data_IF_531111354482
#
_entry.id   IF_531111354482
#
_cell.length_a   1.000
_cell.length_b   1.000
_cell.length_c   1.000
_cell.angle_alpha   90.00
_cell.angle_beta   90.00
_cell.angle_gamma   90.00
#
_symmetry.space_group_name_H-M   'P 1'
#
loop_
_entity.id
_entity.type
_entity.pdbx_description
1 polymer ?
#
# COMPACT_ATOMS: atom_id res chain seq x y z
N UNK A 1 17.52 0.63 -16.08
CA UNK A 1 17.82 0.74 -15.03
C UNK A 1 17.27 2.32 -13.97
N UNK A 2 16.89 1.51 -13.06
CA UNK A 2 16.09 2.22 -12.00
C UNK A 2 16.84 2.70 -10.93
N UNK A 3 17.73 3.98 -10.73
CA UNK A 3 18.59 4.21 -9.54
C UNK A 3 17.78 4.73 -8.63
N UNK A 4 17.69 3.91 -7.49
CA UNK A 4 16.34 4.26 -5.93
C UNK A 4 17.16 5.07 -5.14
N UNK A 5 16.55 5.90 -4.61
CA UNK A 5 17.25 6.56 -3.28
C UNK A 5 16.12 6.05 -2.28
N UNK A 6 17.00 5.84 -0.87
CA UNK A 6 16.69 5.79 0.27
C UNK A 6 16.57 4.89 1.16
N UNK A 7 18.17 4.49 1.87
CA UNK A 7 18.00 3.51 2.71
C UNK A 7 18.34 4.79 4.27
N UNK A 8 17.28 4.50 4.99
CA UNK A 8 17.25 5.37 6.72
C UNK A 8 18.04 4.25 7.55
N UNK A 9 19.30 3.94 8.03
CA UNK A 9 19.87 2.93 8.82
C UNK A 9 19.41 3.10 9.99
N UNK A 10 19.43 2.35 10.68
CA UNK A 10 19.23 2.46 12.24
C UNK A 10 19.87 3.34 12.42
N UNK A 11 21.56 3.64 12.11
CA UNK A 11 22.35 4.40 12.96
C UNK A 11 22.83 5.65 12.37
N UNK A 12 21.44 6.24 11.64
CA UNK A 12 21.34 8.00 11.18
C UNK A 12 22.63 8.02 10.13
N UNK A 13 23.23 6.76 9.63
CA UNK A 13 24.35 6.95 8.58
C UNK A 13 23.54 6.75 7.08
N UNK A 14 23.24 7.74 6.19
CA UNK A 14 22.88 7.90 4.85
C UNK A 14 24.52 7.42 3.67
N UNK A 15 23.76 6.71 2.83
CA UNK A 15 24.33 6.19 1.70
C UNK A 15 23.66 6.66 0.32
N UNK A 16 24.44 6.48 -0.51
CA UNK A 16 23.87 6.37 -2.36
C UNK A 16 24.31 4.72 -2.42
N UNK A 17 23.51 3.91 -3.07
CA UNK A 17 23.32 2.43 -3.52
C UNK A 17 22.98 2.00 -4.92
N UNK A 18 23.43 1.72 -5.80
CA UNK A 18 22.62 1.07 -6.48
C UNK A 18 22.04 -0.57 -6.11
N UNK A 19 20.76 -0.92 -6.53
CA UNK A 19 20.30 -2.22 -6.33
C UNK A 19 19.57 -2.54 -8.20
N UNK A 20 20.60 -3.96 -8.75
CA UNK A 20 20.11 -4.25 -9.89
C UNK A 20 19.62 -5.49 -9.19
N UNK A 21 18.39 -5.73 -10.21
CA UNK A 21 17.11 -6.39 -9.35
C UNK A 21 16.08 -7.17 -10.66
N UNK A 22 16.14 -8.26 -10.59
CA UNK A 22 14.82 -8.48 -11.60
C UNK A 22 13.57 -8.40 -10.96
N UNK A 23 12.36 -7.51 -11.24
CA UNK A 23 11.32 -7.65 -10.48
C UNK A 23 9.89 -8.26 -11.59
N UNK A 24 9.47 -8.80 -10.55
CA UNK A 24 8.36 -9.70 -11.33
C UNK A 24 7.39 -8.41 -11.78
N UNK A 25 6.33 -8.38 -13.17
CA UNK A 25 6.38 -7.64 -13.78
C UNK A 25 5.18 -7.28 -13.22
N UNK A 26 4.00 -7.79 -12.00
CA UNK A 26 3.58 -7.48 -11.34
C UNK A 26 3.83 -6.59 -9.88
N UNK A 27 4.71 -6.85 -9.83
CA UNK A 27 5.93 -5.65 -8.55
C UNK A 27 5.89 -3.92 -8.59
N UNK A 28 6.24 -4.11 -10.15
CA UNK A 28 6.97 -3.42 -10.64
C UNK A 28 5.66 -1.74 -10.26
N UNK A 29 4.53 -1.84 -10.12
CA UNK A 29 3.79 -0.77 -9.36
C UNK A 29 3.91 -0.21 -7.95
N UNK A 30 4.91 -1.48 -7.37
CA UNK A 30 5.30 -1.17 -6.12
C UNK A 30 6.80 0.11 -6.08
N UNK A 31 7.06 -0.38 -7.21
CA UNK A 31 8.32 0.35 -7.30
C UNK A 31 8.26 2.24 -8.26
N UNK A 32 7.84 2.91 -7.04
CA UNK A 32 7.84 4.22 -7.67
C UNK A 32 8.84 4.81 -6.97
N UNK A 33 9.15 5.90 -7.56
CA UNK A 33 10.42 6.75 -7.07
C UNK A 33 9.75 7.73 -5.59
N UNK A 34 11.00 7.18 -4.64
CA UNK A 34 10.32 7.65 -3.54
C UNK A 34 9.64 6.63 -2.72
N UNK A 35 9.28 5.66 -3.10
CA UNK A 35 8.75 4.43 -2.11
C UNK A 35 9.74 3.86 -1.31
N UNK A 36 9.76 3.66 -0.22
CA UNK A 36 10.71 2.50 0.56
C UNK A 36 11.00 1.06 -0.12
N UNK A 37 11.90 0.92 -0.15
CA UNK A 37 12.43 -0.69 -0.41
C UNK A 37 13.42 -0.76 0.67
N UNK A 38 13.13 -2.07 1.00
CA UNK A 38 13.91 -2.88 1.84
C UNK A 38 15.23 -3.86 1.19
N UNK A 39 16.55 -3.30 1.62
CA UNK A 39 17.71 -4.12 0.86
C UNK A 39 18.43 -4.49 2.26
N UNK A 40 19.37 -5.57 2.10
CA UNK A 40 20.06 -6.00 2.44
C UNK A 40 21.36 -5.56 1.78
N UNK A 41 22.54 -4.60 2.69
CA UNK A 41 24.55 -4.31 1.90
C UNK A 41 25.14 -5.41 2.62
N UNK A 42 26.53 -5.48 2.56
CA UNK A 42 27.65 -5.69 3.37
C UNK A 42 28.00 -4.12 4.05
N UNK A 43 28.59 -4.04 5.12
CA UNK A 43 28.90 -2.78 6.26
C UNK A 43 29.88 -2.55 5.67
N UNK A 44 30.80 -3.22 4.85
CA UNK A 44 32.40 -3.01 4.56
C UNK A 44 32.48 -2.68 3.07
N UNK A 45 31.45 -3.26 2.22
CA UNK A 45 31.41 -2.57 0.89
C UNK A 45 29.70 -2.42 0.44
N UNK A 46 29.52 -1.25 0.87
CA UNK A 46 28.01 -0.75 0.46
C UNK A 46 28.02 -0.37 -0.75
N UNK A 47 28.51 -0.23 -1.95
CA UNK A 47 28.29 -0.56 -3.32
C UNK A 47 27.65 -2.08 -3.50
N UNK A 48 27.73 -2.64 -3.05
CA UNK A 48 26.99 -3.99 -2.93
C UNK A 48 25.71 -4.18 -2.32
N UNK A 49 24.33 -4.36 -2.93
CA UNK A 49 23.06 -4.12 -1.82
C UNK A 49 22.68 -4.70 -2.93
N UNK A 50 21.25 -5.75 -2.36
CA UNK A 50 20.81 -6.55 -2.91
C UNK A 50 19.07 -6.14 -2.27
N UNK A 51 18.13 -6.81 -3.19
CA UNK A 51 16.62 -6.77 -1.92
C UNK A 51 16.68 -7.80 -0.74
N UNK A 52 15.80 -7.55 0.08
CA UNK A 52 15.56 -8.11 1.17
C UNK A 52 14.14 -8.81 1.27
N UNK A 53 14.48 -10.10 1.31
CA UNK A 53 13.38 -11.29 0.60
C UNK A 53 12.69 -11.24 2.11
N UNK A 54 13.13 -10.82 3.28
CA UNK A 54 12.64 -10.86 4.49
C UNK A 54 12.93 -9.53 5.23
N UNK A 55 12.33 -8.76 5.14
CA UNK A 55 12.00 -7.53 5.31
C UNK A 55 11.40 -7.58 7.14
N UNK A 56 11.78 -6.74 8.31
CA UNK A 56 11.58 -6.84 9.09
C UNK A 56 10.01 -5.84 9.35
N UNK A 57 8.74 -6.44 9.12
CA UNK A 57 7.48 -6.26 9.08
C UNK A 57 6.55 -4.66 9.28
N UNK A 58 7.26 -5.03 10.41
CA UNK A 58 6.67 -3.72 11.16
C UNK A 58 7.79 -2.45 11.11
N UNK A 59 8.85 -2.27 10.78
CA UNK A 59 9.98 -1.40 10.32
C UNK A 59 8.99 -1.17 8.84
N UNK A 60 8.87 -1.96 7.98
CA UNK A 60 8.85 -1.86 6.33
C UNK A 60 7.28 -1.03 6.63
N UNK A 61 6.41 -1.32 7.85
CA UNK A 61 5.21 -0.88 7.52
C UNK A 61 5.20 0.16 7.96
N UNK A 62 6.04 1.08 8.96
CA UNK A 62 5.97 2.05 9.53
C UNK A 62 6.71 3.01 8.21
N UNK A 63 7.62 2.59 7.43
CA UNK A 63 8.26 3.56 6.34
C UNK A 63 6.90 3.78 5.08
N UNK A 64 6.06 2.89 4.80
CA UNK A 64 5.48 2.86 3.77
C UNK A 64 4.20 4.01 4.79
N UNK A 65 4.00 3.93 5.80
CA UNK A 65 3.00 4.75 6.30
C UNK A 65 3.40 5.95 5.91
N UNK A 66 4.90 6.56 6.63
CA UNK A 66 5.19 7.55 6.57
C UNK A 66 5.75 8.34 5.06
N UNK A 67 5.79 7.13 4.27
CA UNK A 67 5.53 7.15 2.97
C UNK A 67 4.53 8.19 2.29
N UNK A 68 3.50 7.01 2.29
CA UNK A 68 2.67 7.68 2.20
C UNK A 68 1.87 8.83 2.30
N UNK A 69 2.38 9.32 4.36
CA UNK A 69 1.42 10.65 4.27
C UNK A 69 1.90 11.23 4.04
N UNK A 70 3.30 11.38 3.43
CA UNK A 70 3.73 13.03 3.01
C UNK A 70 3.56 12.79 1.31
N UNK A 71 3.38 11.73 0.36
CA UNK A 71 2.81 11.58 -1.13
C UNK A 71 1.28 11.88 -0.85
N UNK A 72 0.64 11.83 0.09
CA UNK A 72 -1.17 12.09 0.56
C UNK A 72 -1.37 12.60 1.51
N UNK A 73 -0.65 13.82 2.62
CA UNK A 73 -1.22 13.80 3.42
C UNK A 73 -2.64 14.40 4.34
N UNK A 74 -3.69 14.93 3.34
CA UNK A 74 -4.75 14.89 3.46
C UNK A 74 -5.54 13.53 3.64
N UNK A 75 -5.03 12.25 3.08
CA UNK A 75 -5.68 11.11 2.91
C UNK A 75 -5.88 10.68 4.14
N UNK A 76 -4.96 9.85 5.21
CA UNK A 76 -5.10 9.11 6.17
C UNK A 76 -4.13 9.40 7.10
N UNK A 77 -4.15 10.03 8.22
CA UNK A 77 -2.74 10.09 9.39
C UNK A 77 -2.31 8.88 9.24
N UNK A 78 -1.20 9.63 9.80
CA UNK A 78 -0.10 7.95 9.93
C UNK A 78 -0.56 7.05 10.85
N UNK A 79 -1.20 7.37 12.51
CA UNK A 79 -1.75 6.29 12.75
C UNK A 79 -2.71 5.35 12.43
N UNK A 80 -3.87 5.43 11.63
CA UNK A 80 -4.88 4.70 10.70
C UNK A 80 -4.12 4.11 9.79
N UNK A 81 -3.21 4.73 9.22
CA UNK A 81 -2.10 3.74 8.15
C UNK A 81 -1.59 2.31 9.02
N UNK A 82 -0.67 2.88 9.76
CA UNK A 82 -0.27 2.25 10.81
C UNK A 82 -1.80 0.94 11.07
N UNK A 83 -2.34 1.41 11.46
CA UNK A 83 -3.75 0.61 12.26
C UNK A 83 -4.11 -0.40 10.98
N UNK A 84 -4.31 0.08 9.34
CA UNK A 84 -4.63 -0.38 8.60
C UNK A 84 -3.43 -1.69 7.62
N UNK A 85 -2.38 -1.33 8.05
CA UNK A 85 -1.06 -2.09 7.71
C UNK A 85 -1.32 -3.17 8.59
N UNK A 86 -1.66 -3.50 10.19
CA UNK A 86 -1.24 -4.09 11.09
C UNK A 86 -2.41 -5.42 11.21
N UNK A 87 -3.56 -4.19 11.62
CA UNK A 87 -4.71 -4.87 11.78
C UNK A 87 -6.19 -5.19 10.94
N UNK A 88 -5.39 -4.79 9.68
CA UNK A 88 -6.50 -4.68 8.59
C UNK A 88 -7.02 -6.30 8.29
N UNK A 89 -8.03 -6.66 7.85
CA UNK A 89 -8.81 -7.56 6.87
C UNK A 89 -9.81 -7.45 6.33
N UNK A 90 -8.73 -8.28 5.07
CA UNK A 90 -9.61 -7.90 3.94
C UNK A 90 -10.94 -8.55 3.40
N UNK A 91 -11.91 -7.31 2.91
CA UNK A 91 -13.18 -7.95 3.09
C UNK A 91 -13.36 -7.67 1.14
N UNK A 92 -14.56 -8.21 0.71
CA UNK A 92 -15.36 -7.84 -0.49
C UNK A 92 -16.52 -6.84 0.17
N UNK A 93 -16.81 -5.80 -1.01
CA UNK A 93 -17.46 -4.18 -0.57
C UNK A 93 -17.91 -4.27 -2.03
N UNK A 94 -19.14 -4.29 -2.24
CA UNK A 94 -19.57 -3.60 -3.48
C UNK A 94 -19.43 -1.48 -3.62
N UNK A 95 -19.08 -1.46 -4.84
CA UNK A 95 -18.29 -0.37 -5.10
C UNK A 95 -20.02 0.76 -5.26
N UNK A 96 -19.89 1.31 -4.81
CA UNK A 96 -21.53 2.48 -5.11
C UNK A 96 -21.09 3.29 -6.27
N UNK A 97 -20.53 3.78 -5.51
CA UNK A 97 -19.86 5.51 -6.11
C UNK A 97 -18.46 5.52 -6.41
N UNK A 98 -18.13 6.21 -7.22
CA UNK A 98 -16.65 6.63 -7.74
C UNK A 98 -16.74 8.12 -8.49
N UNK A 99 -16.40 9.14 -7.43
CA UNK A 99 -16.48 10.06 -8.73
C UNK A 99 -15.13 10.96 -8.34
N UNK A 100 -14.54 11.38 -9.49
CA UNK A 100 -13.16 11.89 -9.39
C UNK A 100 -14.02 13.43 -8.88
N UNK A 101 -12.88 14.39 -8.18
CA UNK A 101 -12.94 15.77 -7.58
C UNK A 101 -12.19 16.65 -8.25
N UNK A 102 -11.96 16.16 -9.34
CA UNK A 102 -11.04 17.15 -10.54
C UNK A 102 -9.15 17.25 -9.82
N UNK A 103 -9.28 17.07 -8.85
CA UNK A 103 -7.64 17.36 -8.28
C UNK A 103 -7.06 15.95 -8.49
N UNK A 104 -5.62 16.35 -8.73
CA UNK A 104 -4.40 15.33 -8.49
C UNK A 104 -3.20 15.42 -7.73
N UNK A 105 -2.67 14.60 -6.96
CA UNK A 105 -1.41 15.05 -6.05
C UNK A 105 -0.30 14.03 -6.47
N UNK A 106 0.33 14.00 -6.70
CA UNK A 106 1.98 13.30 -6.71
C UNK A 106 1.62 12.31 -7.81
N UNK A 107 0.79 12.45 -9.00
CA UNK A 107 0.38 11.62 -9.83
C UNK A 107 -0.88 10.83 -9.97
N UNK A 108 -1.50 10.68 -8.51
CA UNK A 108 -2.48 10.21 -8.11
C UNK A 108 -3.60 10.86 -8.64
N UNK A 109 -5.04 10.60 -8.49
CA UNK A 109 -6.55 11.33 -9.09
C UNK A 109 -6.98 11.35 -7.42
N UNK A 110 -7.58 12.07 -6.91
CA UNK A 110 -8.57 12.37 -6.12
C UNK A 110 -9.71 11.97 -6.00
N UNK A 111 -10.16 11.12 -5.50
CA UNK A 111 -11.47 10.70 -6.01
C UNK A 111 -12.39 10.35 -4.57
N UNK A 112 -13.71 10.77 -4.40
CA UNK A 112 -14.89 10.08 -3.64
C UNK A 112 -15.21 8.86 -3.89
N UNK A 113 -15.32 7.72 -2.87
CA UNK A 113 -15.56 6.59 -2.90
C UNK A 113 -16.93 6.02 -2.07
N UNK A 114 -17.56 5.68 -2.51
CA UNK A 114 -18.36 4.75 -1.35
C UNK A 114 -18.61 3.47 -1.82
N UNK A 115 -18.37 2.51 -1.11
CA UNK A 115 -18.38 1.20 -0.93
C UNK A 115 -19.70 0.64 0.25
N UNK A 116 -20.18 -0.36 0.02
CA UNK A 116 -21.08 -1.02 0.74
C UNK A 116 -20.47 -2.53 1.00
N UNK A 117 -20.38 -2.88 2.34
CA UNK A 117 -20.00 -4.51 3.01
C UNK A 117 -21.29 -4.82 2.99
N UNK A 118 -21.80 -6.04 2.43
CA UNK A 118 -22.49 -6.55 3.46
C UNK A 118 -22.13 -7.85 4.11
N UNK A 119 -23.28 -8.18 5.45
CA UNK A 119 -22.86 -9.27 5.97
C UNK A 119 -24.33 -9.67 6.91
N UNK A 120 -24.18 -10.44 6.41
CA UNK A 120 -25.68 -11.69 6.82
C UNK A 120 -25.97 -11.44 7.99
N UNK A 121 -25.23 -11.49 9.21
CA UNK A 121 -25.13 -11.69 10.75
C UNK A 121 -25.31 -9.87 11.11
N UNK A 122 -24.83 -8.58 10.93
CA UNK A 122 -24.51 -7.14 11.23
C UNK A 122 -25.36 -6.50 10.58
N UNK A 123 -25.74 -6.76 9.53
CA UNK A 123 -26.65 -5.67 7.96
C UNK A 123 -25.28 -5.12 7.98
N UNK A 124 -25.76 -4.37 6.10
CA UNK A 124 -25.18 -3.40 5.53
C UNK A 124 -24.55 -2.32 5.91
N UNK A 125 -23.14 -2.09 5.93
CA UNK A 125 -22.33 -1.02 6.26
C UNK A 125 -21.77 -0.18 5.23
N UNK A 126 -21.97 1.14 5.25
CA UNK A 126 -21.41 1.69 3.83
C UNK A 126 -20.47 2.82 4.26
N UNK A 127 -19.34 3.11 4.00
CA UNK A 127 -18.08 3.80 4.19
C UNK A 127 -17.94 4.67 2.87
N UNK A 128 -17.53 5.99 3.58
CA UNK A 128 -17.71 6.71 2.81
C UNK A 128 -16.36 7.26 2.85
N UNK A 129 -15.00 7.65 1.89
CA UNK A 129 -13.70 8.22 1.78
C UNK A 129 -13.61 9.08 0.17
N UNK A 130 -12.69 10.20 0.81
CA UNK A 130 -11.68 10.43 -0.31
C UNK A 130 -10.49 9.77 -0.10
N UNK A 131 -10.15 9.03 -1.76
CA UNK A 131 -9.12 8.29 -1.69
C UNK A 131 -8.20 9.15 -2.90
N UNK A 132 -6.75 8.61 -3.01
CA UNK A 132 -5.32 9.20 -3.93
C UNK A 132 -6.02 7.71 -4.85
N UNK A 133 -5.98 7.57 -6.58
CA UNK A 133 -6.07 6.57 -7.17
C UNK A 133 -5.29 6.83 -8.03
N UNK A 134 -4.32 5.52 -8.70
CA UNK A 134 -3.47 6.20 -9.75
C UNK A 134 -4.31 5.59 -10.84
N UNK A 135 -4.56 5.17 -12.73
CA UNK A 135 -4.66 5.32 -13.38
C UNK A 135 -5.21 4.06 -12.97
N UNK A 136 -3.85 2.82 -12.99
CA UNK A 136 -4.11 1.30 -12.82
C UNK A 136 -5.46 0.94 -12.11
N UNK A 137 -5.94 1.86 -10.68
CA UNK A 137 -6.56 1.41 -9.96
C UNK A 137 -8.06 2.24 -10.50
N UNK A 138 -8.24 3.03 -11.23
CA UNK A 138 -9.22 3.61 -11.51
C UNK A 138 -9.87 2.73 -12.80
N UNK A 139 -9.12 2.13 -13.66
CA UNK A 139 -9.39 1.06 -14.33
C UNK A 139 -10.21 0.13 -14.42
N UNK A 140 -9.74 -0.18 -12.98
CA UNK A 140 -10.46 -1.55 -12.37
C UNK A 140 -11.64 -1.28 -11.44
N UNK A 141 -11.44 0.04 -10.65
CA UNK A 141 -12.76 0.35 -10.14
C UNK A 141 -14.54 0.45 -10.42
N UNK A 142 -14.89 0.24 -11.25
CA UNK A 142 -16.15 -0.27 -12.00
C UNK A 142 -17.47 0.46 -10.84
N UNK A 143 -18.10 1.36 -11.22
CA UNK A 143 -19.51 1.16 -9.85
C UNK A 143 -20.48 0.09 -10.13
N UNK A 144 -20.93 -0.79 -9.05
CA UNK A 144 -21.97 -1.53 -9.26
C UNK A 144 -20.74 -2.99 -9.12
N UNK A 145 -19.88 -3.29 -9.19
CA UNK A 145 -18.68 -4.31 -9.10
C UNK A 145 -18.47 -4.23 -7.78
N UNK A 146 -17.70 -5.60 -7.35
CA UNK A 146 -17.41 -6.06 -6.21
C UNK A 146 -15.76 -5.29 -6.36
N UNK A 147 -14.99 -4.77 -5.12
CA UNK A 147 -13.65 -4.97 -5.01
C UNK A 147 -13.47 -4.99 -3.74
N UNK A 148 -12.23 -5.49 -3.34
CA UNK A 148 -11.53 -5.94 -2.31
C UNK A 148 -10.95 -4.93 -1.68
N UNK A 149 -11.47 -4.28 -0.38
CA UNK A 149 -11.03 -3.25 0.62
C UNK A 149 -10.28 -3.74 1.76
N UNK A 150 -9.45 -3.34 2.41
CA UNK A 150 -8.72 -3.22 3.82
C UNK A 150 -9.75 -2.73 4.65
N UNK A 151 -9.41 -2.98 5.67
CA UNK A 151 -10.91 -2.49 6.99
C UNK A 151 -10.31 -3.00 8.46
N UNK A 152 -10.38 -2.29 8.95
CA UNK A 152 -10.36 -2.43 10.53
C UNK A 152 -11.19 -3.08 11.32
N UNK A 153 -11.29 -4.07 11.79
CA UNK A 153 -12.55 -4.42 12.28
C UNK A 153 -12.81 -3.45 13.41
N UNK A 154 -14.40 -3.15 13.59
CA UNK A 154 -14.78 -2.32 14.99
C UNK A 154 -14.43 -1.01 14.25
N UNK A 155 -13.75 -0.91 13.32
CA UNK A 155 -13.63 0.91 12.64
C UNK A 155 -14.70 1.03 11.11
N UNK A 156 -15.50 1.84 11.23
CA UNK A 156 -15.72 1.67 9.92
C UNK A 156 -15.83 3.48 9.17
N UNK A 157 -14.88 4.29 10.07
CA UNK A 157 -14.12 5.27 9.47
C UNK A 157 -13.00 5.30 8.82
N UNK A 158 -13.07 4.67 8.19
CA UNK A 158 -11.52 4.38 6.65
C UNK A 158 -11.63 3.05 6.30
N UNK A 159 -10.87 2.91 5.01
CA UNK A 159 -10.95 1.75 4.75
C UNK A 159 -9.32 1.39 3.57
N UNK A 160 -8.91 1.07 3.16
CA UNK A 160 -8.04 0.70 2.04
C UNK A 160 -8.46 0.12 0.59
N UNK A 161 -8.07 0.59 -0.45
CA UNK A 161 -7.87 -0.43 -1.55
C UNK A 161 -7.13 -1.35 -2.08
N UNK A 162 -7.22 -3.05 -1.78
CA UNK A 162 -6.64 -3.65 -1.73
C UNK A 162 -6.78 -3.97 -3.68
N UNK A 163 -5.32 -3.41 -4.07
CA UNK A 163 -5.33 -3.86 -5.33
C UNK A 163 -4.44 -5.32 -6.06
N UNK A 164 -4.97 -6.47 -6.59
CA UNK A 164 -4.29 -7.80 -6.61
C UNK A 164 -2.63 -7.86 -6.64
N UNK A 165 -2.18 -7.07 -6.44
CA UNK A 165 -0.56 -7.00 -6.41
C UNK A 165 0.23 -7.21 -5.25
N UNK A 166 -0.36 -7.23 -4.20
CA UNK A 166 -0.21 -7.17 -2.65
C UNK A 166 -0.34 -8.20 -2.21
N UNK A 167 -1.22 -9.83 -2.56
CA UNK A 167 -2.13 -10.80 -2.05
C UNK A 167 -1.71 -11.59 -2.32
N UNK A 168 -0.31 -12.41 -2.96
CA UNK A 168 0.15 -13.77 -3.48
C UNK A 168 1.43 -14.17 -2.55
N UNK A 169 1.77 -13.27 -1.29
CA UNK A 169 2.92 -13.75 0.08
C UNK A 169 1.89 -14.67 0.94
N UNK A 170 1.35 -15.35 0.60
CA UNK A 170 0.34 -16.29 1.71
C UNK A 170 1.94 -17.55 1.74
N UNK A 171 2.61 -17.50 2.56
CA UNK A 171 3.70 -18.60 2.85
C UNK A 171 2.44 -19.78 2.74
N UNK A 172 3.35 -20.87 1.93
CA UNK A 172 2.72 -22.09 1.88
C UNK A 172 3.32 -22.34 3.52
N UNK A 173 2.28 -23.29 4.23
CA UNK A 173 2.37 -23.95 5.38
C UNK A 173 3.14 -25.52 4.65
N UNK A 174 3.80 -25.34 4.67
CA UNK A 174 4.87 -26.69 5.09
C UNK A 174 4.22 -27.89 5.78
N UNK A 175 3.00 -28.58 5.14
CA UNK A 175 2.41 -29.51 6.22
C UNK A 175 3.59 -30.98 6.01
N UNK A 176 3.75 -31.21 6.86
CA UNK A 176 4.60 -32.45 7.66
C UNK A 176 4.14 -33.49 6.86
#
# INVERSE_FOLDING_TARGET
>A
FASWWTHWPRTGLFFDTTVTEIIPRAQLPMCAVGAPLSIRYDPADRSHAIGDDNPDADVLNERIARYQCRRHPNELTYEQRMELNRNSVVKKALLENLRSTGKAEAGDWEAKVTVRITDNTAGDTVMNRTLYLNDKMLKHMVPGKYIDISVVPGREDFFGIVTDIATKVVPEKSGS
#
